data_IF_909268204345
#
_entry.id   IF_909268204345
#
_cell.length_a   1.000
_cell.length_b   1.000
_cell.length_c   1.000
_cell.angle_alpha   90.00
_cell.angle_beta   90.00
_cell.angle_gamma   90.00
#
_symmetry.space_group_name_H-M   'P 1'
#
loop_
_entity.id
_entity.type
_entity.pdbx_description
1 polymer ?
#
# COMPACT_ATOMS: atom_id res chain seq x y z
N UNK A 1 -0.39 -9.64 -24.26
CA UNK A 1 -2.18 -10.39 -23.41
C UNK A 1 -2.00 -10.39 -21.67
N UNK A 2 -3.23 -9.73 -21.64
CA UNK A 2 -3.51 -9.72 -19.90
C UNK A 2 -3.75 -10.86 -19.49
N UNK A 3 -2.57 -11.28 -18.38
CA UNK A 3 -3.25 -12.63 -17.50
C UNK A 3 -3.88 -12.18 -16.93
N UNK A 4 -5.52 -13.17 -17.02
CA UNK A 4 -6.35 -13.36 -16.48
C UNK A 4 -6.03 -13.53 -14.79
N UNK A 5 -6.09 -13.19 -13.38
CA UNK A 5 -6.64 -13.28 -12.45
C UNK A 5 -7.49 -13.43 -12.77
N UNK A 6 -7.42 -14.70 -11.52
CA UNK A 6 -8.79 -16.13 -11.00
C UNK A 6 -8.73 -15.29 -9.39
N UNK A 7 -9.58 -15.44 -8.87
CA UNK A 7 -9.71 -15.41 -7.02
C UNK A 7 -10.93 -16.08 -6.76
N UNK A 8 -10.93 -17.02 -5.06
CA UNK A 8 -11.38 -17.33 -4.82
C UNK A 8 -11.45 -17.15 -3.22
N UNK A 9 -13.16 -16.47 -2.98
CA UNK A 9 -12.97 -16.25 -1.54
C UNK A 9 -13.79 -17.05 -0.92
N UNK A 10 -13.52 -17.47 0.37
CA UNK A 10 -13.75 -18.64 1.60
C UNK A 10 -14.10 -18.50 2.51
N UNK A 11 -14.95 -18.23 3.20
CA UNK A 11 -15.66 -17.77 4.10
C UNK A 11 -15.51 -18.53 5.63
N UNK A 12 -14.14 -19.00 6.12
CA UNK A 12 -13.43 -19.45 7.32
C UNK A 12 -12.39 -18.30 7.69
N UNK A 13 -12.38 -18.72 9.05
CA UNK A 13 -11.35 -17.97 9.79
C UNK A 13 -10.43 -19.56 9.90
N UNK A 14 -9.04 -19.15 8.93
CA UNK A 14 -7.38 -20.32 8.51
C UNK A 14 -6.67 -19.21 8.23
N UNK A 15 -5.45 -19.39 9.17
CA UNK A 15 -4.18 -18.78 8.62
C UNK A 15 -3.82 -19.42 6.84
N UNK A 16 -4.47 -17.55 5.80
CA UNK A 16 -3.68 -17.95 4.71
C UNK A 16 -2.15 -17.84 4.47
N UNK A 17 -1.51 -17.92 5.21
CA UNK A 17 0.18 -18.74 4.98
C UNK A 17 0.14 -20.59 4.81
N UNK A 18 -1.03 -21.11 5.85
CA UNK A 18 -0.52 -22.23 6.34
C UNK A 18 -1.28 -22.97 4.91
N UNK A 19 -2.65 -22.31 4.55
CA UNK A 19 -2.98 -22.67 3.33
C UNK A 19 -2.15 -22.54 2.09
N UNK A 20 -1.69 -21.94 1.87
CA UNK A 20 -0.42 -21.05 0.74
C UNK A 20 0.66 -21.92 0.65
N UNK A 21 0.76 -22.05 1.82
CA UNK A 21 1.93 -23.68 2.38
C UNK A 21 1.77 -24.87 1.29
N UNK A 22 -0.01 -25.20 1.75
CA UNK A 22 -0.45 -26.28 1.65
C UNK A 22 -1.02 -26.26 -0.21
N UNK A 23 -1.49 -25.13 -0.95
CA UNK A 23 -1.49 -24.85 -2.13
C UNK A 23 -0.13 -24.21 -3.37
N UNK A 24 0.86 -24.52 -2.86
CA UNK A 24 1.93 -24.39 -3.28
C UNK A 24 2.12 -25.22 -4.52
N UNK A 25 1.69 -24.55 -5.90
CA UNK A 25 1.65 -24.82 -7.04
C UNK A 25 1.94 -24.03 -7.77
N UNK A 26 2.27 -23.90 -9.36
CA UNK A 26 2.53 -22.87 -10.20
C UNK A 26 2.02 -22.08 -11.00
N UNK A 27 0.35 -22.70 -10.91
CA UNK A 27 -0.44 -21.70 -11.21
C UNK A 27 -0.83 -20.55 -9.58
N UNK A 28 -0.34 -20.80 -8.41
CA UNK A 28 -1.20 -20.14 -7.44
C UNK A 28 -0.33 -18.16 -7.12
N UNK A 29 -0.76 -17.72 -7.23
CA UNK A 29 -0.70 -16.35 -6.67
C UNK A 29 0.09 -15.62 -5.93
N UNK A 30 -0.92 -16.32 -4.59
CA UNK A 30 -1.17 -16.07 -3.17
C UNK A 30 -2.38 -16.13 -2.72
N UNK A 31 -2.05 -15.91 -0.94
CA UNK A 31 -3.26 -15.94 -0.34
C UNK A 31 -3.49 -14.31 0.12
N UNK A 32 -4.78 -14.24 1.24
CA UNK A 32 -5.20 -13.09 1.56
C UNK A 32 -5.93 -13.05 2.48
N UNK A 33 -5.94 -12.50 3.63
CA UNK A 33 -6.54 -12.94 5.23
C UNK A 33 -7.56 -11.54 5.00
N UNK A 34 -8.50 -11.86 5.07
CA UNK A 34 -9.77 -10.80 5.30
C UNK A 34 -10.30 -11.50 6.65
N UNK A 35 -11.52 -10.33 7.05
CA UNK A 35 -11.86 -10.38 8.26
C UNK A 35 -12.74 -11.46 8.03
N UNK A 36 -13.03 -12.88 8.64
CA UNK A 36 -13.53 -14.40 9.03
C UNK A 36 -13.76 -14.69 7.57
N UNK A 37 -12.67 -14.63 6.47
CA UNK A 37 -12.40 -15.29 5.19
C UNK A 37 -10.88 -15.12 4.16
N UNK A 38 -10.36 -16.11 3.54
CA UNK A 38 -9.19 -16.22 2.92
C UNK A 38 -9.69 -15.82 1.99
N UNK A 39 -9.10 -14.91 0.92
CA UNK A 39 -9.00 -15.04 -0.35
C UNK A 39 -7.67 -15.75 -1.30
N UNK A 40 -7.37 -16.33 -1.93
CA UNK A 40 -6.88 -16.94 -3.04
C UNK A 40 -7.08 -16.95 -4.30
N UNK A 41 -5.24 -16.44 -4.77
CA UNK A 41 -6.01 -15.74 -6.11
C UNK A 41 -4.95 -16.78 -7.10
N UNK A 42 -5.06 -17.03 -8.23
CA UNK A 42 -4.44 -18.38 -9.52
C UNK A 42 -4.25 -17.28 -10.84
N UNK A 43 -3.38 -17.78 -11.67
CA UNK A 43 -2.99 -17.24 -13.08
C UNK A 43 -4.11 -18.15 -13.86
N UNK A 44 -4.93 -19.60 -13.02
CA UNK A 44 -5.83 -20.13 -14.12
C UNK A 44 -6.65 -20.38 -13.23
N UNK A 45 -8.26 -21.18 -13.97
CA UNK A 45 -9.09 -21.28 -13.40
C UNK A 45 -8.91 -23.35 -13.65
N UNK A 46 -9.50 -23.91 -12.86
CA UNK A 46 -9.96 -25.38 -13.18
C UNK A 46 -10.22 -26.18 -12.44
N UNK A 47 -10.61 -27.79 -12.53
CA UNK A 47 -11.49 -28.82 -11.44
C UNK A 47 -10.19 -28.87 -10.56
N UNK A 48 -8.95 -29.60 -10.83
CA UNK A 48 -7.98 -29.85 -10.30
C UNK A 48 -7.78 -28.95 -8.83
N UNK A 49 -7.68 -27.48 -9.60
CA UNK A 49 -7.21 -26.37 -8.41
C UNK A 49 -8.51 -26.58 -7.53
N UNK A 50 -9.96 -26.55 -8.25
CA UNK A 50 -10.96 -26.65 -6.83
C UNK A 50 -11.14 -28.30 -5.94
N UNK A 51 -9.95 -29.48 -6.68
CA UNK A 51 -9.70 -30.33 -5.77
C UNK A 51 -9.19 -30.26 -5.22
N UNK A 52 -7.99 -29.36 -5.32
CA UNK A 52 -6.67 -29.15 -4.42
C UNK A 52 -7.24 -28.43 -3.34
N UNK A 53 -7.96 -27.41 -3.25
CA UNK A 53 -8.37 -26.37 -2.67
C UNK A 53 -9.70 -27.31 -0.98
N UNK A 54 -9.96 -28.12 -1.99
CA UNK A 54 -11.37 -28.95 -1.11
C UNK A 54 -10.45 -29.70 -0.31
N UNK A 55 -9.10 -30.20 -0.86
CA UNK A 55 -8.17 -31.33 -0.11
C UNK A 55 -7.63 -30.16 1.46
N UNK A 56 -7.10 -29.13 0.63
CA UNK A 56 -6.21 -28.32 1.71
C UNK A 56 -7.19 -28.35 3.00
N UNK A 57 -8.13 -27.90 2.75
CA UNK A 57 -9.50 -26.91 3.66
C UNK A 57 -9.56 -28.03 4.83
N UNK A 58 -10.14 -29.46 3.73
CA UNK A 58 -9.95 -30.33 5.02
C UNK A 58 -9.18 -30.93 5.80
N UNK A 59 -7.79 -30.55 5.49
CA UNK A 59 -6.81 -31.19 6.48
C UNK A 59 -6.83 -29.90 7.42
N UNK A 60 -7.05 -28.96 7.28
CA UNK A 60 -7.27 -27.63 8.31
C UNK A 60 -8.24 -27.86 8.93
N UNK A 61 -9.05 -28.80 9.25
CA UNK A 61 -10.59 -28.90 9.55
C UNK A 61 -11.66 -28.38 9.49
N UNK A 62 -11.28 -27.37 8.41
CA UNK A 62 -12.93 -26.21 8.49
C UNK A 62 -13.85 -27.14 6.81
N UNK A 63 -15.19 -26.50 6.90
CA UNK A 63 -16.15 -26.98 6.08
C UNK A 63 -16.65 -25.50 5.61
N UNK A 64 -16.20 -25.21 4.13
CA UNK A 64 -16.62 -23.82 3.89
C UNK A 64 -18.28 -24.32 3.66
N UNK A 65 -19.02 -23.17 3.18
CA UNK A 65 -19.88 -22.96 2.10
C UNK A 65 -19.71 -23.69 1.07
N UNK A 66 -20.46 -24.43 0.37
CA UNK A 66 -20.15 -25.49 -1.26
C UNK A 66 -20.70 -23.91 -1.95
N UNK A 67 -21.03 -23.29 -2.30
CA UNK A 67 -21.31 -22.01 -3.09
C UNK A 67 -20.04 -21.08 -3.31
N UNK A 68 -19.58 -20.87 -2.02
CA UNK A 68 -18.17 -19.90 -1.48
C UNK A 68 -16.90 -20.76 -2.53
N UNK A 69 -17.21 -21.95 -3.05
CA UNK A 69 -15.78 -22.62 -3.94
C UNK A 69 -15.90 -22.37 -5.36
N UNK A 70 -16.20 -20.83 -5.78
CA UNK A 70 -16.26 -20.60 -6.90
C UNK A 70 -15.02 -19.62 -7.81
N UNK A 71 -14.36 -19.49 -8.87
CA UNK A 71 -13.59 -18.64 -9.12
C UNK A 71 -14.25 -17.75 -10.20
N UNK A 72 -14.07 -16.18 -9.37
CA UNK A 72 -14.02 -15.09 -10.26
C UNK A 72 -12.66 -14.30 -10.84
N UNK A 73 -12.86 -14.24 -11.94
CA UNK A 73 -11.99 -13.08 -12.86
C UNK A 73 -12.14 -11.54 -12.38
N UNK A 74 -10.54 -11.46 -11.82
CA UNK A 74 -9.99 -10.38 -11.22
C UNK A 74 -9.93 -9.63 -12.63
N UNK A 75 -10.22 -8.22 -12.19
CA UNK A 75 -9.96 -7.23 -13.80
C UNK A 75 -8.67 -7.00 -13.55
N UNK A 76 -7.77 -7.01 -14.57
CA UNK A 76 -6.15 -6.29 -14.25
C UNK A 76 -6.60 -4.78 -13.92
N UNK A 77 -5.91 -4.04 -12.92
CA UNK A 77 -5.47 -2.86 -12.70
C UNK A 77 -4.38 -2.75 -12.38
N UNK A 78 -3.86 -1.59 -13.00
CA UNK A 78 -3.22 -0.77 -12.55
C UNK A 78 -3.05 -0.56 -10.81
N UNK A 79 -2.46 -1.05 -9.93
CA UNK A 79 -2.83 -0.53 -8.88
C UNK A 79 -1.66 0.22 -8.39
N UNK A 80 -1.15 0.29 -8.81
CA UNK A 80 0.09 1.32 -8.63
C UNK A 80 -0.26 3.13 -9.59
N UNK A 81 -0.61 3.00 -10.37
CA UNK A 81 -1.59 3.77 -10.79
C UNK A 81 -2.56 4.38 -10.26
N UNK A 82 -3.52 3.48 -9.83
CA UNK A 82 -5.13 3.73 -8.78
C UNK A 82 -4.01 4.41 -8.30
N UNK A 83 -2.87 3.99 -6.54
CA UNK A 83 -2.27 4.51 -5.67
C UNK A 83 -2.16 5.65 -6.17
N UNK A 84 -0.92 6.05 -7.34
CA UNK A 84 -0.69 7.43 -7.03
C UNK A 84 -1.05 8.17 -7.95
N UNK A 85 -2.17 8.09 -8.33
CA UNK A 85 -3.30 9.07 -8.64
C UNK A 85 -3.99 9.47 -7.11
N UNK A 86 -4.31 8.28 -6.27
CA UNK A 86 -4.82 9.07 -4.84
C UNK A 86 -3.55 9.65 -3.89
N UNK A 87 -3.05 9.92 -4.53
CA UNK A 87 -1.41 10.75 -3.76
C UNK A 87 -1.79 12.06 -4.10
N UNK A 88 -2.01 13.37 -3.25
CA UNK A 88 -2.73 14.54 -3.03
C UNK A 88 -1.61 15.45 -3.11
N UNK A 89 -1.05 16.10 -3.46
CA UNK A 89 -0.31 17.36 -3.06
C UNK A 89 -0.50 17.88 -1.78
N UNK A 90 -0.14 18.47 -0.71
CA UNK A 90 -0.58 18.98 0.40
C UNK A 90 0.38 19.83 0.20
N UNK A 91 -0.26 21.22 0.87
CA UNK A 91 0.05 22.74 1.94
C UNK A 91 0.26 22.21 3.44
N UNK A 92 1.26 22.75 4.01
CA UNK A 92 1.94 22.78 5.20
C UNK A 92 1.80 24.30 5.19
N UNK A 93 1.34 25.21 6.98
CA UNK A 93 1.76 26.14 7.07
C UNK A 93 1.28 27.44 5.53
N UNK A 94 2.16 28.54 6.06
CA UNK A 94 1.64 29.35 4.74
C UNK A 94 2.52 29.19 3.31
N UNK A 95 3.62 28.62 3.75
CA UNK A 95 5.07 28.60 2.61
C UNK A 95 5.36 27.29 2.54
N UNK A 96 4.86 26.29 3.18
CA UNK A 96 5.25 24.89 2.24
C UNK A 96 4.52 24.17 2.04
N UNK A 97 4.93 23.47 0.83
CA UNK A 97 4.06 22.67 -0.35
C UNK A 97 4.52 21.29 -0.28
N UNK A 98 4.16 20.08 -0.21
CA UNK A 98 4.48 18.67 -0.67
C UNK A 98 3.66 18.15 -1.46
N UNK A 99 4.62 17.23 -2.22
CA UNK A 99 3.73 16.56 -3.68
C UNK A 99 4.91 15.52 -4.36
N UNK A 100 4.58 14.83 -4.53
CA UNK A 100 5.13 13.67 -5.28
C UNK A 100 5.52 14.19 -6.94
N UNK A 101 6.95 13.81 -7.13
CA UNK A 101 7.22 13.72 -8.32
C UNK A 101 6.45 14.06 -9.64
N UNK A 102 5.07 13.18 -9.53
CA UNK A 102 4.37 13.01 -10.88
C UNK A 102 3.01 14.27 -10.44
N UNK A 103 2.93 14.90 -9.67
CA UNK A 103 2.08 15.84 -9.42
C UNK A 103 2.37 17.49 -9.70
N UNK A 104 1.76 18.34 -9.82
CA UNK A 104 1.90 19.93 -9.93
C UNK A 104 1.36 20.40 -8.79
N UNK A 105 1.73 21.74 -7.91
CA UNK A 105 1.29 22.07 -7.30
C UNK A 105 1.72 23.59 -7.71
N UNK A 106 0.62 24.83 -7.19
CA UNK A 106 1.04 26.49 -6.99
C UNK A 106 1.47 26.62 -5.67
N UNK A 107 2.29 27.32 -5.79
CA UNK A 107 3.37 27.86 -4.69
C UNK A 107 3.35 29.53 -4.76
N UNK A 108 3.54 30.23 -3.46
CA UNK A 108 2.98 31.34 -3.40
C UNK A 108 5.00 31.56 -3.72
N UNK A 109 5.14 33.01 -4.26
CA UNK A 109 6.81 33.14 -4.67
C UNK A 109 7.57 33.16 -3.42
N UNK A 110 7.52 33.50 -2.41
CA UNK A 110 8.34 32.88 -1.14
C UNK A 110 7.82 31.33 -0.77
N UNK A 111 7.42 30.43 -1.13
CA UNK A 111 6.96 29.24 -0.90
C UNK A 111 7.96 28.62 -1.04
N UNK A 112 8.28 27.24 0.02
CA UNK A 112 8.99 26.59 -0.18
C UNK A 112 8.12 25.15 -0.64
N UNK A 113 8.96 24.57 -2.40
CA UNK A 113 7.95 23.05 -2.30
C UNK A 113 9.07 21.92 -1.97
N UNK A 114 8.65 21.28 -1.92
CA UNK A 114 9.34 20.09 -1.21
C UNK A 114 8.77 18.72 -2.20
N UNK A 115 9.68 17.94 -3.30
CA UNK A 115 9.28 16.85 -3.69
C UNK A 115 9.67 15.40 -3.09
N UNK A 116 8.52 15.11 -2.23
CA UNK A 116 8.71 13.54 -1.81
C UNK A 116 7.68 12.78 -2.49
N UNK A 117 8.22 11.97 -3.14
CA UNK A 117 7.67 10.77 -3.44
C UNK A 117 7.32 9.71 -2.45
N UNK A 118 6.34 9.04 -1.96
CA UNK A 118 5.79 8.18 -0.88
C UNK A 118 6.11 6.90 -1.24
N UNK A 119 6.87 6.40 -0.16
CA UNK A 119 7.87 5.03 -0.48
C UNK A 119 7.62 4.34 1.25
N UNK A 120 8.18 3.19 1.02
CA UNK A 120 8.45 3.07 2.80
C UNK A 120 8.97 3.93 3.59
N UNK A 121 9.66 5.04 3.46
CA UNK A 121 10.22 5.54 4.78
C UNK A 121 8.72 6.71 5.54
N UNK A 122 8.80 6.62 6.43
CA UNK A 122 7.87 7.54 7.14
C UNK A 122 8.16 8.72 6.80
N UNK A 123 7.58 9.79 6.97
CA UNK A 123 8.03 11.54 6.66
C UNK A 123 7.65 11.82 5.22
N UNK A 124 5.55 11.47 4.73
CA UNK A 124 5.24 11.87 3.48
C UNK A 124 4.67 13.27 3.73
N UNK A 125 5.07 13.98 4.48
CA UNK A 125 4.20 14.94 5.06
C UNK A 125 2.31 14.77 5.74
N UNK A 126 2.02 13.82 5.38
CA UNK A 126 0.57 13.23 5.61
C UNK A 126 0.49 12.78 7.29
N UNK A 127 1.06 12.46 7.67
CA UNK A 127 1.33 12.59 9.30
C UNK A 127 1.38 14.02 10.16
N UNK A 128 0.58 14.35 11.12
CA UNK A 128 0.23 15.56 11.87
C UNK A 128 1.29 15.69 13.00
N UNK A 129 2.40 14.76 13.01
CA UNK A 129 3.58 15.29 13.57
C UNK A 129 4.56 16.11 12.76
N UNK A 130 4.67 14.97 11.68
CA UNK A 130 5.69 15.73 10.58
C UNK A 130 5.16 17.41 9.90
N UNK A 131 3.96 17.86 10.20
CA UNK A 131 3.26 19.01 9.78
C UNK A 131 3.32 19.78 10.92
N UNK A 132 3.30 19.47 12.35
CA UNK A 132 3.57 20.59 13.57
C UNK A 132 4.71 20.93 13.01
N UNK A 133 5.76 20.03 12.72
CA UNK A 133 7.05 20.47 13.27
C UNK A 133 7.46 21.22 11.76
N UNK A 134 7.14 21.09 10.45
CA UNK A 134 7.09 21.89 8.91
C UNK A 134 6.61 23.06 9.40
N UNK A 135 5.68 23.09 10.22
CA UNK A 135 5.11 24.86 10.29
C UNK A 135 5.58 25.36 11.43
N UNK A 136 6.52 24.60 12.65
CA UNK A 136 7.48 25.45 13.55
C UNK A 136 8.19 26.09 12.53
N UNK A 137 9.06 25.16 11.72
CA UNK A 137 10.24 25.20 10.54
C UNK A 137 10.26 26.50 10.29
N UNK A 138 8.80 26.46 9.29
CA UNK A 138 8.70 27.72 9.23
C UNK A 138 8.55 29.10 9.54
N UNK A 139 8.42 28.94 10.93
CA UNK A 139 8.51 30.21 11.64
C UNK A 139 9.83 30.60 12.18
N UNK A 140 11.02 29.57 12.08
CA UNK A 140 12.35 30.15 12.12
C UNK A 140 12.75 30.91 11.49
N UNK A 141 13.58 31.71 12.66
CA UNK A 141 14.15 33.19 12.21
C UNK A 141 15.94 31.91 11.31
N UNK A 142 15.96 31.84 10.23
CA UNK A 142 17.17 31.08 9.79
C UNK A 142 18.58 32.28 9.55
N UNK A 143 19.67 31.97 9.71
CA UNK A 143 20.68 32.48 9.42
C UNK A 143 21.55 31.81 8.62
N UNK A 144 22.57 32.05 7.95
CA UNK A 144 23.90 32.16 7.22
C UNK A 144 24.26 30.89 8.46
N UNK A 145 24.86 29.26 7.71
CA UNK A 145 25.39 29.11 8.26
C UNK A 145 25.07 28.09 9.91
N UNK A 146 23.53 28.56 9.90
CA UNK A 146 23.73 27.59 11.50
C UNK A 146 23.19 25.85 11.06
N UNK A 147 23.46 25.15 11.61
CA UNK A 147 23.34 23.84 11.77
C UNK A 147 22.28 23.21 12.10
N UNK A 148 21.80 22.28 11.61
CA UNK A 148 20.65 21.35 11.91
C UNK A 148 20.83 19.82 12.19
N UNK A 149 19.97 19.47 13.07
CA UNK A 149 20.20 17.78 13.21
C UNK A 149 19.03 17.50 13.32
N UNK A 150 18.67 16.32 12.39
CA UNK A 150 17.13 15.68 12.13
C UNK A 150 17.62 14.60 12.21
N UNK A 151 17.36 13.82 13.82
CA UNK A 151 17.54 12.57 14.01
C UNK A 151 16.19 12.07 13.98
N UNK A 152 16.53 10.74 13.31
CA UNK A 152 15.25 9.96 13.29
C UNK A 152 14.64 10.60 11.40
N UNK A 153 15.34 11.35 10.36
CA UNK A 153 15.13 12.08 9.30
C UNK A 153 14.47 11.28 7.98
N UNK A 154 13.78 10.02 8.71
CA UNK A 154 13.04 9.16 7.66
C UNK A 154 13.35 9.30 6.30
N UNK A 155 12.13 10.11 5.58
CA UNK A 155 12.07 10.54 4.18
C UNK A 155 13.14 11.88 4.48
N UNK A 156 13.81 12.60 4.88
CA UNK A 156 14.81 13.48 4.99
C UNK A 156 13.88 15.06 4.54
N UNK A 157 12.45 15.04 5.18
CA UNK A 157 11.50 15.93 4.56
C UNK A 157 11.72 16.84 5.85
N UNK A 158 12.40 17.31 7.32
CA UNK A 158 12.85 18.00 8.24
C UNK A 158 13.82 18.30 8.33
N UNK A 159 14.91 17.63 7.26
CA UNK A 159 16.34 18.10 6.80
C UNK A 159 16.09 18.65 5.74
N UNK A 160 15.21 19.04 4.91
CA UNK A 160 15.32 19.83 3.88
C UNK A 160 14.60 21.12 3.90
N UNK A 161 13.90 20.84 5.03
CA UNK A 161 12.61 22.17 5.42
C UNK A 161 13.66 22.95 5.95
N UNK A 162 14.87 22.67 6.67
CA UNK A 162 15.46 23.15 7.62
C UNK A 162 17.01 24.21 6.64
#
# INVERSE_FOLDING_TARGET
MDATVFEMTIPVSVDAAELAGILDCQEFLGAWEAEGSVVLYWSRNGATILQQVRAAISVLGVVPPEESLQFHPVKTQDWNATWAASVQPIRIGRRIGIRPSWATMDMPQDGVELIIDPKQAFGTGHHATTQLILEWLEGVTWVPGMRVLDVGTGSGILAMAA
#
